data_IF_336622928407
#
_entry.id   IF_336622928407
#
_cell.length_a   1.000
_cell.length_b   1.000
_cell.length_c   1.000
_cell.angle_alpha   90.00
_cell.angle_beta   90.00
_cell.angle_gamma   90.00
#
_symmetry.space_group_name_H-M   'P 1'
#
loop_
_entity.id
_entity.type
_entity.pdbx_description
1 polymer ?
#
# COMPACT_ATOMS: atom_id res chain seq x y z
N UNK A 1 -34.85 48.66 -24.48
CA UNK A 1 -36.09 48.87 -23.22
C UNK A 1 -36.29 47.99 -22.21
N UNK A 2 -36.43 48.46 -20.68
CA UNK A 2 -36.22 47.18 -19.55
C UNK A 2 -37.37 46.28 -19.33
N UNK A 3 -37.00 44.93 -18.38
CA UNK A 3 -37.88 44.92 -17.32
C UNK A 3 -38.20 43.23 -17.84
N UNK A 4 -37.29 42.30 -16.92
CA UNK A 4 -37.59 42.25 -15.29
C UNK A 4 -39.07 41.95 -14.97
N UNK A 5 -39.13 41.00 -14.50
CA UNK A 5 -40.76 40.11 -13.34
C UNK A 5 -41.41 39.57 -13.84
N UNK A 6 -41.03 38.04 -12.88
CA UNK A 6 -40.96 37.76 -11.86
C UNK A 6 -42.19 36.48 -11.50
N UNK A 7 -42.58 36.05 -10.72
CA UNK A 7 -43.38 34.95 -10.09
C UNK A 7 -43.83 33.60 -10.94
N UNK A 8 -44.29 32.74 -10.18
CA UNK A 8 -44.34 32.15 -8.84
C UNK A 8 -44.83 30.80 -8.76
N UNK A 9 -44.52 30.14 -7.75
CA UNK A 9 -44.57 28.39 -7.99
C UNK A 9 -46.14 27.65 -8.49
N UNK A 10 -45.39 26.41 -8.72
CA UNK A 10 -46.15 25.10 -9.07
C UNK A 10 -48.01 24.92 -8.52
N UNK A 11 -48.45 24.53 -8.63
CA UNK A 11 -48.46 22.91 -9.28
C UNK A 11 -49.57 22.05 -10.32
N UNK A 12 -48.90 20.95 -10.85
CA UNK A 12 -49.55 19.69 -11.13
C UNK A 12 -49.13 18.81 -11.41
N UNK A 13 -49.48 17.73 -10.97
CA UNK A 13 -49.36 16.12 -11.22
C UNK A 13 -49.53 15.97 -12.70
N UNK A 14 -49.22 15.74 -13.80
CA UNK A 14 -49.65 14.63 -14.33
C UNK A 14 -48.60 12.98 -14.54
N UNK A 15 -49.06 12.00 -14.77
CA UNK A 15 -48.86 11.01 -14.63
C UNK A 15 -48.58 10.32 -15.99
N UNK A 16 -47.87 9.77 -17.00
CA UNK A 16 -47.60 8.70 -17.62
C UNK A 16 -46.11 8.50 -18.22
N UNK A 17 -45.56 7.89 -17.78
CA UNK A 17 -44.53 6.66 -18.71
C UNK A 17 -43.65 7.70 -19.68
N UNK A 18 -42.51 7.46 -19.62
CA UNK A 18 -41.63 7.30 -20.33
C UNK A 18 -40.11 6.72 -19.72
N UNK A 19 -39.79 5.67 -20.21
CA UNK A 19 -39.25 4.97 -19.66
C UNK A 19 -37.64 5.87 -19.44
N UNK A 20 -36.99 6.00 -18.39
CA UNK A 20 -35.66 6.08 -18.39
C UNK A 20 -35.20 5.71 -16.90
N UNK A 21 -34.76 4.14 -16.82
CA UNK A 21 -34.38 4.09 -15.48
C UNK A 21 -33.22 4.62 -15.85
N UNK A 22 -32.51 5.38 -14.83
CA UNK A 22 -31.16 5.89 -14.41
C UNK A 22 -30.45 4.64 -14.53
N UNK A 23 -29.48 4.46 -14.98
CA UNK A 23 -28.12 3.31 -14.97
C UNK A 23 -28.34 3.56 -13.64
N UNK A 24 -28.05 2.37 -12.58
CA UNK A 24 -28.28 2.34 -10.84
C UNK A 24 -26.15 3.05 -11.32
N UNK A 25 -25.85 3.99 -10.18
CA UNK A 25 -24.33 4.07 -10.09
C UNK A 25 -23.91 2.64 -9.89
N UNK A 26 -22.88 2.20 -10.74
CA UNK A 26 -22.17 0.92 -10.65
C UNK A 26 -21.45 0.59 -9.35
N UNK A 27 -22.35 0.17 -8.84
CA UNK A 27 -22.26 -0.59 -7.44
C UNK A 27 -21.12 -1.59 -8.08
N UNK A 28 -19.34 -0.54 -7.94
CA UNK A 28 -18.10 -1.85 -8.33
C UNK A 28 -18.26 -2.01 -6.53
N UNK A 29 -18.64 -3.74 -7.19
CA UNK A 29 -18.63 -4.28 -5.81
C UNK A 29 -16.76 -4.75 -5.55
N UNK A 30 -16.97 -3.73 -4.64
CA UNK A 30 -15.46 -3.54 -3.58
C UNK A 30 -15.63 -5.56 -3.62
N UNK A 31 -14.61 -6.10 -3.90
CA UNK A 31 -14.56 -6.99 -3.46
C UNK A 31 -14.04 -7.22 -1.91
N UNK A 32 -14.90 -8.02 -0.84
CA UNK A 32 -14.67 -7.92 0.04
C UNK A 32 -13.32 -8.31 0.23
N UNK A 33 -12.30 -7.25 0.79
CA UNK A 33 -11.43 -7.02 0.95
C UNK A 33 -11.34 -8.54 2.04
N UNK A 34 -10.70 -9.54 1.88
CA UNK A 34 -10.79 -11.14 2.67
C UNK A 34 -9.62 -10.27 3.89
N UNK A 35 -9.79 -10.27 5.12
CA UNK A 35 -8.71 -10.04 5.85
C UNK A 35 -7.57 -11.09 5.98
N UNK A 36 -6.70 -10.82 5.47
CA UNK A 36 -5.33 -11.41 5.75
C UNK A 36 -5.66 -12.39 6.55
N UNK A 37 -5.11 -13.46 6.31
CA UNK A 37 -4.92 -14.41 8.36
C UNK A 37 -3.48 -14.20 8.63
N UNK A 38 -4.43 -13.89 10.26
CA UNK A 38 -3.61 -13.39 11.03
C UNK A 38 -1.75 -13.40 11.56
N UNK A 39 -1.39 -15.05 10.99
CA UNK A 39 0.13 -15.18 10.56
C UNK A 39 0.20 -14.71 9.62
N UNK A 40 -0.21 -14.56 8.09
CA UNK A 40 0.52 -13.76 6.56
C UNK A 40 0.07 -12.02 7.22
N UNK A 41 -0.45 -11.47 8.65
CA UNK A 41 -0.79 -10.07 8.60
C UNK A 41 0.21 -10.07 9.80
N UNK A 42 0.65 -10.88 10.50
CA UNK A 42 2.57 -10.72 11.13
C UNK A 42 3.36 -11.60 10.70
N UNK A 43 3.69 -11.85 9.60
CA UNK A 43 4.44 -12.07 8.68
C UNK A 43 4.89 -10.76 7.59
N UNK A 44 4.01 -10.44 7.03
CA UNK A 44 3.33 -8.77 6.33
C UNK A 44 4.08 -7.74 7.80
N UNK A 45 3.43 -7.65 8.91
CA UNK A 45 3.99 -6.66 9.95
C UNK A 45 5.79 -6.51 10.34
N UNK A 46 5.97 -8.03 10.72
CA UNK A 46 7.47 -8.25 11.01
C UNK A 46 8.27 -8.08 9.49
N UNK A 47 8.29 -7.92 8.24
CA UNK A 47 8.57 -7.88 7.11
C UNK A 47 8.94 -6.45 6.88
N UNK A 48 7.62 -6.06 6.58
CA UNK A 48 7.88 -4.12 6.70
C UNK A 48 8.71 -4.00 7.16
N UNK A 49 8.64 -4.03 8.41
CA UNK A 49 9.06 -3.42 9.56
C UNK A 49 10.75 -3.06 9.22
N UNK A 50 11.58 -4.40 9.18
CA UNK A 50 12.85 -5.02 9.08
C UNK A 50 13.35 -4.55 7.98
N UNK A 51 12.20 -4.61 6.76
CA UNK A 51 12.76 -3.99 5.46
C UNK A 51 13.22 -2.33 5.17
N UNK A 52 12.13 -1.77 6.05
CA UNK A 52 12.17 -0.22 5.81
C UNK A 52 13.77 -0.14 6.85
N UNK A 53 14.01 -0.43 8.07
CA UNK A 53 15.50 -0.89 9.09
C UNK A 53 16.41 -1.01 7.84
N UNK A 54 16.01 -1.78 6.95
CA UNK A 54 17.43 -2.55 6.21
C UNK A 54 17.58 -1.37 5.55
N UNK A 55 16.68 -0.55 4.51
CA UNK A 55 17.29 0.44 3.57
C UNK A 55 17.79 1.67 4.25
N UNK A 56 17.05 1.91 5.33
CA UNK A 56 17.10 3.13 6.06
C UNK A 56 19.19 3.10 6.43
N UNK A 57 19.55 1.78 6.71
CA UNK A 57 20.56 1.22 7.01
C UNK A 57 21.92 1.28 6.14
N UNK A 58 21.17 1.47 5.04
CA UNK A 58 22.13 1.48 3.57
C UNK A 58 22.77 2.90 2.90
N UNK A 59 21.38 3.32 3.67
CA UNK A 59 21.32 4.94 3.05
C UNK A 59 22.65 5.96 4.28
N UNK A 60 23.51 6.51 3.28
CA UNK A 60 24.45 6.68 4.05
C UNK A 60 24.60 8.18 4.52
N UNK A 61 23.19 8.37 5.55
CA UNK A 61 22.99 9.55 6.26
C UNK A 61 21.85 9.08 7.50
N UNK A 62 21.77 7.25 7.64
CA UNK A 62 20.64 7.14 8.44
C UNK A 62 20.81 5.61 8.82
N UNK A 63 21.87 5.33 9.58
CA UNK A 63 21.89 3.74 10.02
C UNK A 63 20.95 3.92 10.75
N UNK A 64 20.20 2.58 10.96
CA UNK A 64 19.36 2.18 11.84
C UNK A 64 19.89 2.53 12.95
N UNK A 65 19.40 3.32 14.48
CA UNK A 65 19.87 2.90 15.63
C UNK A 65 20.47 1.91 16.25
N UNK A 66 21.07 1.69 17.45
CA UNK A 66 21.95 0.20 17.56
C UNK A 66 20.40 -0.69 18.04
N UNK A 67 19.20 0.13 17.74
CA UNK A 67 17.66 -0.84 18.45
C UNK A 67 17.35 -1.50 17.03
N UNK A 68 17.54 -0.49 16.00
CA UNK A 68 17.13 -1.32 14.79
C UNK A 68 17.88 -2.17 14.27
N UNK A 69 19.02 -1.73 14.45
CA UNK A 69 20.28 -2.81 14.00
C UNK A 69 20.12 -3.97 14.92
N UNK A 70 19.83 -4.17 15.96
CA UNK A 70 19.59 -5.28 16.98
C UNK A 70 18.32 -5.79 15.98
N UNK A 71 17.34 -5.12 16.25
CA UNK A 71 16.03 -5.85 15.12
C UNK A 71 15.78 -6.59 14.06
N UNK A 72 16.79 -6.18 13.08
CA UNK A 72 17.46 -6.69 11.98
C UNK A 72 18.63 -7.75 12.00
N UNK A 73 19.03 -7.84 12.99
CA UNK A 73 19.82 -9.05 13.30
C UNK A 73 18.72 -9.96 14.19
N UNK A 74 18.30 -9.87 15.13
CA UNK A 74 17.37 -10.81 15.92
C UNK A 74 16.62 -11.40 14.84
N UNK A 75 16.08 -10.83 14.10
CA UNK A 75 15.19 -11.15 13.02
C UNK A 75 15.81 -12.57 12.23
N UNK A 76 16.91 -12.14 11.41
CA UNK A 76 17.36 -12.62 10.65
C UNK A 76 17.78 -14.12 11.48
N UNK A 77 18.31 -13.91 12.69
CA UNK A 77 18.20 -15.12 13.73
C UNK A 77 17.66 -15.99 14.19
N UNK A 78 16.43 -15.09 13.99
CA UNK A 78 15.07 -16.22 14.36
C UNK A 78 14.48 -16.34 12.94
N UNK A 79 14.73 -15.95 11.91
CA UNK A 79 13.80 -16.49 11.05
C UNK A 79 14.97 -17.22 9.91
N UNK A 80 16.11 -17.62 9.87
CA UNK A 80 17.12 -17.47 9.13
C UNK A 80 16.61 -18.65 7.86
N UNK A 81 15.85 -20.22 8.66
CA UNK A 81 15.17 -21.38 7.92
C UNK A 81 14.08 -21.10 7.71
N UNK A 82 13.45 -20.36 7.81
CA UNK A 82 11.69 -20.06 7.79
C UNK A 82 11.52 -19.54 6.41
N UNK A 83 9.80 -19.59 5.95
CA UNK A 83 9.35 -18.60 5.07
C UNK A 83 9.64 -17.59 4.94
N UNK A 84 9.35 -17.06 6.41
CA UNK A 84 9.51 -14.99 6.07
C UNK A 84 10.82 -14.67 6.01
N UNK A 85 11.57 -15.58 6.49
CA UNK A 85 13.70 -14.80 5.53
C UNK A 85 13.81 -15.25 4.23
N UNK A 86 12.65 -15.89 3.29
CA UNK A 86 12.67 -15.97 2.07
C UNK A 86 11.97 -14.14 1.49
N UNK A 87 10.77 -14.37 2.51
CA UNK A 87 9.90 -13.36 1.67
C UNK A 87 10.78 -11.85 2.03
N UNK A 88 11.37 -11.75 3.25
CA UNK A 88 12.24 -10.74 3.77
C UNK A 88 13.09 -10.42 2.47
N UNK A 89 13.91 -11.56 2.23
CA UNK A 89 15.63 -11.50 1.19
C UNK A 89 15.14 -11.05 -0.14
N UNK A 90 13.84 -11.78 -0.79
CA UNK A 90 13.32 -11.65 -1.90
C UNK A 90 13.28 -9.54 -2.04
N UNK A 91 12.40 -9.30 -0.77
CA UNK A 91 11.67 -8.16 -0.97
C UNK A 91 12.74 -6.65 -0.67
N UNK A 92 13.58 -7.44 0.07
CA UNK A 92 14.74 -6.48 0.41
C UNK A 92 15.82 -6.37 -1.11
N UNK A 93 16.22 -7.56 -2.02
CA UNK A 93 16.83 -7.10 -3.15
C UNK A 93 15.72 -5.85 -4.12
N UNK A 94 14.54 -6.26 -4.19
CA UNK A 94 13.76 -5.43 -4.76
C UNK A 94 13.49 -4.18 -5.03
N UNK A 95 12.99 -3.97 -3.43
CA UNK A 95 13.06 -2.49 -3.24
C UNK A 95 14.49 -1.80 -3.11
N UNK A 96 15.66 -2.57 -2.92
CA UNK A 96 16.75 -2.31 -3.03
C UNK A 96 17.36 -1.45 -4.93
N UNK A 97 16.50 -2.31 -5.39
CA UNK A 97 16.65 -1.58 -6.85
C UNK A 97 16.07 -0.65 -6.90
N UNK A 98 15.05 -0.79 -6.80
CA UNK A 98 13.71 -0.05 -7.05
C UNK A 98 14.43 1.64 -6.43
N UNK A 99 15.04 1.55 -5.50
CA UNK A 99 16.04 2.63 -4.32
C UNK A 99 16.84 3.16 -5.25
N UNK A 100 17.53 2.32 -5.64
CA UNK A 100 19.05 2.68 -6.37
C UNK A 100 18.56 3.40 -7.91
N UNK A 101 17.58 2.81 -8.62
CA UNK A 101 17.29 3.70 -9.46
C UNK A 101 16.10 5.03 -8.79
N UNK A 102 15.51 5.38 -8.39
CA UNK A 102 15.54 6.37 -8.29
C UNK A 102 16.22 7.74 -7.77
N UNK A 103 16.76 7.24 -6.73
CA UNK A 103 18.28 7.90 -6.32
C UNK A 103 19.30 8.10 -7.32
N UNK A 104 19.78 7.33 -8.83
CA UNK A 104 20.04 7.64 -10.05
C UNK A 104 19.08 8.91 -10.43
N UNK A 105 18.03 8.77 -10.61
CA UNK A 105 17.26 9.69 -11.00
C UNK A 105 16.97 10.87 -10.68
N UNK A 106 17.82 10.96 -9.33
CA UNK A 106 17.93 12.19 -8.81
C UNK A 106 16.95 12.38 -7.57
N UNK A 107 16.12 11.48 -7.34
CA UNK A 107 15.13 11.51 -5.75
C UNK A 107 16.26 11.41 -5.02
N UNK A 108 15.79 11.97 -3.93
CA UNK A 108 16.50 12.03 -2.60
C UNK A 108 15.98 10.27 -1.99
N UNK A 109 17.33 10.17 -1.32
CA UNK A 109 17.19 8.48 -0.97
C UNK A 109 15.74 8.40 -0.13
N UNK A 110 15.40 9.13 1.23
CA UNK A 110 14.77 9.08 2.40
C UNK A 110 13.36 8.96 1.67
N UNK A 111 13.29 9.95 0.32
CA UNK A 111 11.69 9.95 -0.45
C UNK A 111 11.68 8.46 -1.59
N UNK A 112 12.88 7.92 -2.47
CA UNK A 112 12.98 6.81 -2.77
C UNK A 112 12.52 5.62 -1.51
N UNK A 113 12.87 5.81 -0.17
CA UNK A 113 12.96 4.97 0.72
C UNK A 113 10.93 4.90 0.58
N UNK A 114 10.69 5.75 1.41
CA UNK A 114 9.04 6.21 1.70
C UNK A 114 8.29 5.07 0.24
N UNK A 115 8.54 6.34 -1.04
CA UNK A 115 7.94 5.66 -2.01
C UNK A 115 7.72 3.76 -1.99
N UNK A 116 9.48 3.36 -2.05
CA UNK A 116 9.42 1.81 -1.93
C UNK A 116 8.67 0.87 -0.84
N UNK A 117 8.64 1.74 0.05
CA UNK A 117 7.68 0.75 1.83
C UNK A 117 6.39 0.83 1.19
N UNK A 118 5.89 1.90 0.41
CA UNK A 118 4.39 1.95 -0.07
C UNK A 118 4.27 1.04 -0.96
N UNK A 119 4.69 0.56 -2.31
CA UNK A 119 4.87 -0.15 -3.21
C UNK A 119 4.96 -1.32 -2.85
N UNK A 120 6.36 -1.71 -2.39
CA UNK A 120 6.53 -3.11 -1.62
C UNK A 120 5.79 -4.06 -0.88
N UNK A 121 5.04 -3.10 0.16
CA UNK A 121 3.82 -3.61 0.72
C UNK A 121 2.98 -4.68 -0.22
N UNK A 122 1.97 -4.59 -1.10
CA UNK A 122 1.82 -5.54 -2.18
C UNK A 122 2.32 -6.83 -2.44
N UNK A 123 3.56 -6.36 -2.71
CA UNK A 123 4.18 -7.67 -2.71
C UNK A 123 4.62 -8.46 -1.55
N UNK A 124 5.02 -8.33 -0.58
CA UNK A 124 4.85 -8.72 0.66
C UNK A 124 4.01 -9.52 1.30
N UNK A 125 2.75 -8.48 1.17
CA UNK A 125 1.10 -9.29 1.58
C UNK A 125 0.97 -10.63 0.83
N UNK A 126 1.58 -10.57 -0.99
CA UNK A 126 1.11 -11.73 -1.69
C UNK A 126 2.35 -13.08 -1.34
N UNK A 127 3.76 -12.66 -1.08
CA UNK A 127 4.52 -13.44 -0.91
C UNK A 127 4.33 -14.11 0.64
N UNK A 128 3.60 -13.24 1.81
CA UNK A 128 3.15 -13.71 2.80
C UNK A 128 2.09 -14.48 2.92
N UNK A 129 1.48 -14.46 2.44
CA UNK A 129 0.24 -15.50 1.74
C UNK A 129 0.88 -16.80 1.53
N UNK A 130 1.42 -16.50 0.65
CA UNK A 130 2.35 -17.63 -0.10
C UNK A 130 3.38 -18.59 0.34
N UNK A 131 3.43 -17.66 1.34
CA UNK A 131 4.19 -18.33 2.65
C UNK A 131 3.86 -19.67 3.67
N UNK A 132 2.32 -19.33 3.90
CA UNK A 132 1.46 -20.03 5.27
C UNK A 132 0.95 -21.12 4.00
N UNK A 133 1.01 -21.25 2.31
CA UNK A 133 0.35 -22.48 1.73
C UNK A 133 1.28 -24.03 2.22
#
# INVERSE_FOLDING_TARGET
MLAVGCAGEQPERDTASATTTTPSAAATSREPVVPLDPVAQECVQEVMEVLELSWRGKADHGRPDAEGQAKVEAFNKENATTPRHLVFSKNLMLGSGWIAMATSDGQSEDEAIQETVTDIREYVETDCVSADE
#
